data_IF_838808157023
#
_entry.id   IF_838808157023
#
_cell.length_a   1.000
_cell.length_b   1.000
_cell.length_c   1.000
_cell.angle_alpha   90.00
_cell.angle_beta   90.00
_cell.angle_gamma   90.00
#
_symmetry.space_group_name_H-M   'P 1'
#
loop_
_entity.id
_entity.type
_entity.pdbx_description
1 polymer ?
#
# COMPACT_ATOMS: atom_id res chain seq x y z
N UNK A 1 7.93 15.76 -6.70
CA UNK A 1 7.63 14.53 -7.08
C UNK A 1 7.79 13.57 -5.58
N UNK A 2 7.26 12.98 -5.44
CA UNK A 2 6.77 12.65 -3.91
C UNK A 2 8.55 12.01 -3.19
N UNK A 3 9.22 11.04 -3.88
CA UNK A 3 10.45 10.53 -3.46
C UNK A 3 11.25 11.90 -3.17
N UNK A 4 11.29 12.77 -3.87
CA UNK A 4 12.22 13.94 -3.37
C UNK A 4 11.72 14.51 -1.75
N UNK A 5 10.52 14.70 -1.92
CA UNK A 5 9.92 14.93 -0.18
C UNK A 5 9.75 13.85 0.53
N UNK A 6 9.58 12.86 0.36
CA UNK A 6 9.88 11.89 1.12
C UNK A 6 11.66 11.81 1.40
N UNK A 7 12.77 11.67 0.47
CA UNK A 7 14.03 11.98 1.15
C UNK A 7 14.21 12.98 1.76
N UNK A 8 13.28 13.79 1.60
CA UNK A 8 13.93 15.14 2.26
C UNK A 8 12.99 15.41 4.12
N UNK A 9 12.10 14.51 3.92
CA UNK A 9 11.51 14.06 4.89
C UNK A 9 12.15 13.41 6.05
N UNK A 10 12.79 12.16 5.26
CA UNK A 10 13.43 11.07 6.40
C UNK A 10 15.16 11.68 6.62
N UNK A 11 15.57 12.41 5.75
CA UNK A 11 16.82 13.25 6.23
C UNK A 11 16.73 14.40 7.30
N UNK A 12 15.59 14.86 7.47
CA UNK A 12 15.08 16.09 8.84
C UNK A 12 14.67 15.03 10.02
N UNK A 13 14.72 13.66 10.22
CA UNK A 13 14.21 13.19 10.98
C UNK A 13 12.87 12.74 11.09
N UNK A 14 12.15 13.19 9.93
CA UNK A 14 10.76 12.38 10.34
C UNK A 14 10.71 11.10 9.83
N UNK A 15 9.18 11.26 9.40
CA UNK A 15 8.77 9.48 8.97
C UNK A 15 8.00 9.50 7.72
N UNK A 16 7.98 8.13 7.11
CA UNK A 16 7.38 8.08 5.72
C UNK A 16 6.63 6.45 5.87
N UNK A 17 5.31 6.56 5.47
CA UNK A 17 4.83 5.17 5.86
C UNK A 17 4.31 5.23 3.91
N UNK A 18 4.66 3.96 3.44
CA UNK A 18 3.96 3.62 1.74
C UNK A 18 3.21 2.64 2.31
N UNK A 19 1.95 2.67 1.90
CA UNK A 19 0.31 1.61 2.17
C UNK A 19 0.37 1.31 0.32
N UNK A 20 1.17 0.49 0.09
CA UNK A 20 0.94 0.01 -0.94
C UNK A 20 0.38 -1.09 -1.65
N UNK A 21 0.01 -1.03 -3.16
CA UNK A 21 -0.75 -2.18 -3.18
C UNK A 21 -0.05 -3.19 -3.93
N UNK A 22 0.39 -5.15 -3.63
CA UNK A 22 0.81 -5.59 -4.32
C UNK A 22 1.26 -5.45 -5.40
N UNK A 23 2.31 -6.21 -5.98
CA UNK A 23 2.63 -6.47 -6.98
C UNK A 23 1.39 -6.83 -7.88
N UNK A 24 1.84 -7.08 -9.71
CA UNK A 24 1.13 -7.79 -10.22
C UNK A 24 0.99 -9.25 -9.88
N UNK A 25 -0.38 -9.85 -10.23
CA UNK A 25 -1.17 -11.58 -9.55
C UNK A 25 -1.75 -11.51 -11.22
N UNK A 26 -1.90 -13.06 -11.80
CA UNK A 26 -2.95 -13.19 -12.53
C UNK A 26 -4.36 -12.79 -12.54
N UNK A 27 -4.96 -12.66 -13.19
CA UNK A 27 -6.92 -12.52 -13.35
C UNK A 27 -6.91 -12.97 -12.31
N UNK A 28 -8.25 -12.79 -11.74
CA UNK A 28 -8.98 -13.38 -11.35
C UNK A 28 -10.00 -14.22 -11.83
N UNK A 29 -9.84 -15.58 -11.34
CA UNK A 29 -11.21 -15.97 -12.63
C UNK A 29 -13.00 -16.41 -11.96
N UNK A 30 -13.71 -15.59 -12.86
CA UNK A 30 -15.11 -14.96 -12.86
C UNK A 30 -15.43 -16.23 -11.70
N UNK A 31 -16.11 -16.12 -10.68
CA UNK A 31 -16.96 -16.23 -9.81
C UNK A 31 -15.74 -16.92 -8.28
N UNK A 32 -14.72 -16.49 -8.56
CA UNK A 32 -13.53 -16.59 -7.37
C UNK A 32 -13.61 -15.13 -6.12
N UNK A 33 -14.61 -16.05 -5.79
CA UNK A 33 -15.26 -15.50 -4.25
C UNK A 33 -14.26 -14.79 -3.05
N UNK A 34 -13.41 -15.87 -3.33
CA UNK A 34 -11.65 -15.54 -2.31
C UNK A 34 -11.42 -14.68 -2.88
N UNK A 35 -11.46 -13.89 -3.92
CA UNK A 35 -10.78 -12.30 -4.00
C UNK A 35 -8.80 -13.09 -4.27
N UNK A 36 -8.78 -13.97 -5.08
CA UNK A 36 -7.90 -14.49 -5.06
C UNK A 36 -6.94 -14.64 -4.06
N UNK A 37 -7.25 -15.11 -3.11
CA UNK A 37 -6.38 -15.07 -1.82
C UNK A 37 -5.72 -16.24 -1.60
N UNK A 38 -5.31 -17.48 -2.27
CA UNK A 38 -4.25 -18.28 -2.90
C UNK A 38 -3.28 -17.82 -4.39
N UNK A 39 -3.84 -16.52 -4.84
CA UNK A 39 -3.06 -16.40 -6.03
C UNK A 39 -1.68 -15.75 -5.55
N UNK A 40 -0.25 -16.58 -6.33
CA UNK A 40 0.71 -15.79 -6.19
C UNK A 40 1.15 -14.27 -7.52
N UNK A 41 2.48 -13.78 -6.96
CA UNK A 41 2.41 -13.10 -8.34
C UNK A 41 2.95 -13.62 -9.42
N UNK A 42 2.92 -12.62 -10.83
CA UNK A 42 3.23 -13.32 -11.55
C UNK A 42 4.81 -12.87 -11.53
N UNK A 43 5.53 -13.77 -12.83
CA UNK A 43 7.28 -13.41 -12.82
C UNK A 43 7.37 -12.20 -13.03
N UNK A 44 6.49 -10.93 -13.72
CA UNK A 44 6.67 -9.85 -13.86
C UNK A 44 6.43 -9.03 -12.71
N UNK A 45 5.10 -9.45 -12.04
CA UNK A 45 4.88 -8.81 -10.74
C UNK A 45 5.95 -8.87 -9.72
N UNK A 46 6.61 -10.16 -9.77
CA UNK A 46 7.93 -10.20 -8.72
C UNK A 46 9.29 -9.47 -9.56
N UNK A 47 9.50 -9.32 -10.39
CA UNK A 47 10.27 -8.09 -10.79
C UNK A 47 10.20 -6.98 -10.78
N UNK A 48 8.89 -6.58 -11.22
CA UNK A 48 8.49 -5.20 -10.39
C UNK A 48 8.39 -4.94 -9.29
N UNK A 49 8.47 -5.94 -8.05
CA UNK A 49 8.48 -5.59 -7.01
C UNK A 49 10.05 -5.49 -6.08
N UNK A 50 11.01 -6.23 -6.85
CA UNK A 50 11.93 -6.25 -7.21
C UNK A 50 12.69 -4.82 -7.21
N UNK A 51 12.60 -4.19 -8.44
CA UNK A 51 12.90 -3.03 -8.78
C UNK A 51 12.68 -1.90 -8.33
N UNK A 52 11.21 -2.09 -7.73
CA UNK A 52 10.95 -0.98 -6.47
C UNK A 52 11.63 -0.80 -5.44
N UNK A 53 11.94 -1.96 -5.06
CA UNK A 53 13.16 -2.30 -3.91
C UNK A 53 14.47 -1.63 -4.30
N UNK A 54 14.46 -1.96 -5.31
CA UNK A 54 16.02 -0.86 -6.17
C UNK A 54 15.84 0.33 -6.09
N UNK A 55 14.71 0.68 -6.22
CA UNK A 55 14.41 2.44 -6.66
C UNK A 55 14.78 2.88 -5.18
N UNK A 56 13.67 2.15 -4.23
CA UNK A 56 13.82 2.45 -2.97
C UNK A 56 15.61 2.91 -2.54
N UNK A 57 16.33 1.45 -2.68
CA UNK A 57 17.61 1.51 -2.50
C UNK A 57 18.50 3.04 -2.68
N UNK A 58 17.77 3.07 -3.77
CA UNK A 58 18.85 4.41 -4.44
C UNK A 58 18.24 5.98 -4.35
N UNK A 59 16.81 6.03 -3.71
CA UNK A 59 16.78 6.98 -3.46
C UNK A 59 16.47 7.47 -2.16
N UNK A 60 16.81 6.39 -1.43
CA UNK A 60 16.16 6.88 0.37
C UNK A 60 16.88 6.47 1.33
N UNK A 61 17.78 5.43 0.63
CA UNK A 61 18.86 4.68 1.66
C UNK A 61 20.08 5.57 2.18
N UNK A 62 21.15 5.61 3.17
CA UNK A 62 20.88 4.55 3.98
C UNK A 62 19.78 4.38 5.21
N UNK A 63 18.63 5.11 4.67
CA UNK A 63 17.38 4.73 6.17
C UNK A 63 17.18 3.60 6.09
N UNK A 64 17.02 2.88 7.44
CA UNK A 64 16.63 1.71 7.48
C UNK A 64 14.83 1.58 7.41
N UNK A 65 14.32 0.45 6.98
CA UNK A 65 13.01 0.37 6.17
C UNK A 65 12.48 -0.93 6.97
N UNK A 66 11.43 -1.03 7.34
CA UNK A 66 10.18 -1.38 8.02
C UNK A 66 9.14 -2.25 7.21
N UNK A 67 9.28 -3.60 6.48
CA UNK A 67 8.64 -4.59 5.60
C UNK A 67 7.29 -4.60 6.57
N UNK A 68 6.09 -4.69 6.59
CA UNK A 68 5.17 -5.42 6.44
C UNK A 68 3.79 -5.42 5.77
N UNK A 69 3.24 -6.70 5.51
CA UNK A 69 2.42 -7.64 4.79
C UNK A 69 1.18 -7.92 4.90
N UNK A 70 -0.12 -7.87 4.78
CA UNK A 70 -1.12 -8.61 4.97
C UNK A 70 -0.77 -10.03 4.68
N UNK A 71 -1.89 -11.00 5.10
CA UNK A 71 -1.97 -12.49 5.35
C UNK A 71 -1.37 -13.38 3.88
N UNK A 72 -2.12 -12.67 3.24
CA UNK A 72 -2.10 -12.41 1.19
C UNK A 72 -1.45 -13.19 1.08
N UNK A 73 -0.56 -14.81 0.20
CA UNK A 73 0.70 -14.65 -0.20
C UNK A 73 1.89 -14.18 -1.46
N UNK A 74 0.35 -13.08 -2.27
CA UNK A 74 0.56 -11.89 -2.79
C UNK A 74 1.58 -10.72 -2.38
N UNK A 75 0.94 -10.04 -1.29
CA UNK A 75 1.21 -9.30 -0.43
C UNK A 75 2.42 -9.88 0.10
N UNK A 76 2.80 -10.77 0.54
CA UNK A 76 4.46 -11.71 1.41
C UNK A 76 5.33 -11.67 0.26
N UNK A 77 4.73 -12.23 -1.39
CA UNK A 77 5.88 -12.26 -2.16
C UNK A 77 5.98 -10.41 -2.27
N UNK A 78 5.20 -10.00 -2.66
CA UNK A 78 5.54 -8.26 -2.80
C UNK A 78 6.68 -7.64 -2.20
N UNK A 79 6.24 -7.64 -0.82
CA UNK A 79 7.17 -7.45 -0.11
C UNK A 79 8.83 -8.34 0.52
N UNK A 80 8.78 -9.47 0.01
CA UNK A 80 9.92 -10.12 0.12
C UNK A 80 10.72 -9.88 -0.98
N UNK A 81 10.32 -9.64 -2.27
CA UNK A 81 10.73 -8.95 -3.46
C UNK A 81 11.21 -7.52 -3.36
N UNK A 82 10.22 -6.43 -2.57
CA UNK A 82 11.11 -4.96 -2.37
C UNK A 82 12.18 -5.35 -1.20
N UNK A 83 12.39 -6.08 -0.51
CA UNK A 83 13.70 -6.02 0.51
C UNK A 83 14.12 -6.94 0.07
N UNK A 84 14.33 -8.20 -0.65
CA UNK A 84 15.56 -8.44 -1.80
C UNK A 84 16.36 -7.32 -2.48
N UNK A 85 15.29 -6.61 -3.22
CA UNK A 85 15.90 -5.30 -4.36
C UNK A 85 16.65 -4.09 -3.62
N UNK A 86 16.05 -3.77 -2.42
CA UNK A 86 16.94 -2.89 -1.46
C UNK A 86 17.92 -3.94 -0.91
N UNK A 87 18.10 -5.03 -0.58
CA UNK A 87 19.54 -5.52 -0.16
C UNK A 87 20.58 -5.51 -0.86
N UNK A 88 20.31 -5.60 -2.21
CA UNK A 88 21.17 -5.61 -3.51
C UNK A 88 22.34 -4.34 -3.68
N UNK A 89 21.62 -2.97 -2.72
CA UNK A 89 22.05 -1.65 -3.15
C UNK A 89 22.54 -1.72 -1.92
N UNK A 90 22.31 -1.65 -0.57
CA UNK A 90 22.98 -1.83 0.43
C UNK A 90 24.65 -2.58 0.66
N UNK A 91 25.16 -1.89 1.30
CA UNK A 91 26.45 -1.92 1.46
C UNK A 91 26.56 -2.53 2.58
N UNK A 92 27.34 -3.62 2.08
CA UNK A 92 26.92 -4.95 2.96
C UNK A 92 26.83 -5.02 4.69
N UNK A 93 25.97 -3.79 5.48
CA UNK A 93 25.50 -4.10 6.01
C UNK A 93 24.21 -5.21 6.22
N UNK A 94 23.95 -6.47 6.94
CA UNK A 94 23.26 -7.64 6.89
C UNK A 94 22.24 -6.87 7.70
N UNK A 95 21.27 -6.42 6.72
CA UNK A 95 20.25 -5.64 7.62
C UNK A 95 19.12 -6.92 7.52
N UNK A 96 19.20 -7.81 8.63
CA UNK A 96 17.86 -8.83 8.61
C UNK A 96 16.43 -7.99 8.30
N UNK A 97 16.50 -8.07 7.02
CA UNK A 97 15.17 -7.70 6.90
C UNK A 97 14.33 -8.66 6.91
N UNK A 98 13.14 -8.50 8.05
CA UNK A 98 12.39 -9.30 8.25
C UNK A 98 11.06 -8.92 8.05
N UNK A 99 10.60 -9.63 7.24
CA UNK A 99 8.90 -8.91 6.38
C UNK A 99 7.97 -9.50 7.57
N UNK A 100 7.14 -8.64 8.24
CA UNK A 100 6.49 -8.55 9.25
C UNK A 100 4.63 -9.03 8.84
N UNK A 101 3.88 -9.93 9.71
CA UNK A 101 2.53 -10.09 9.02
C UNK A 101 1.95 -8.50 10.02
N UNK A 102 1.05 -8.15 9.33
CA UNK A 102 0.18 -7.50 9.66
C UNK A 102 -1.29 -7.32 9.40
N UNK A 103 -2.72 -8.41 9.99
CA UNK A 103 -3.86 -8.76 9.75
C UNK A 103 -4.80 -7.71 9.30
N UNK A 104 -4.08 -6.53 9.85
CA UNK A 104 -5.29 -5.31 9.46
C UNK A 104 -4.61 -4.77 7.70
N UNK A 105 -4.00 -5.14 7.52
CA UNK A 105 -3.35 -4.81 5.98
C UNK A 105 -4.23 -5.65 5.27
N UNK A 106 -4.96 -6.32 5.96
CA UNK A 106 -5.54 -8.10 4.44
C UNK A 106 -6.87 -7.82 5.03
N UNK A 107 -7.37 -9.03 5.79
CA UNK A 107 -8.74 -9.35 6.13
C UNK A 107 -9.47 -9.02 7.60
N UNK A 108 -8.50 -8.52 8.72
CA UNK A 108 -8.95 -7.50 9.73
C UNK A 108 -8.77 -5.67 9.15
N UNK A 109 -8.55 -5.26 8.15
CA UNK A 109 -8.54 -4.11 7.48
C UNK A 109 -9.89 -3.11 8.35
N UNK A 110 -9.55 -2.05 8.75
CA UNK A 110 -10.16 -0.93 9.59
C UNK A 110 -11.50 -0.66 8.58
N UNK A 111 -11.55 -0.88 7.18
CA UNK A 111 -12.32 -0.62 6.33
C UNK A 111 -13.98 -1.15 6.21
N UNK A 112 -13.09 -3.09 6.22
CA UNK A 112 -14.09 -4.06 5.75
C UNK A 112 -15.20 -4.04 7.27
N UNK A 113 -16.45 -3.98 7.20
CA UNK A 113 -17.17 -5.09 7.89
C UNK A 113 -17.73 -6.31 7.46
N UNK A 114 -18.92 -6.87 7.65
CA UNK A 114 -19.77 -8.08 7.26
C UNK A 114 -18.74 -8.76 5.67
N UNK A 115 -18.52 -9.56 5.65
CA UNK A 115 -17.38 -10.39 4.57
C UNK A 115 -18.89 -10.53 3.24
N UNK A 116 -19.82 -11.58 4.24
CA UNK A 116 -20.92 -11.17 3.77
C UNK A 116 -21.36 -10.25 2.88
N UNK A 117 -21.96 -9.37 3.36
CA UNK A 117 -22.26 -8.45 2.67
C UNK A 117 -21.28 -7.49 1.64
N UNK A 118 -20.06 -7.79 1.58
CA UNK A 118 -19.28 -7.29 1.01
C UNK A 118 -18.87 -8.52 -0.52
N UNK A 119 -19.05 -9.30 -0.37
CA UNK A 119 -19.93 -10.84 -1.63
C UNK A 119 -21.14 -9.99 -2.30
N UNK A 120 -22.18 -10.04 -1.39
CA UNK A 120 -23.17 -9.31 -1.96
C UNK A 120 -22.92 -8.42 -3.12
N UNK A 121 -22.21 -7.21 -2.53
CA UNK A 121 -22.40 -6.28 -2.91
C UNK A 121 -21.26 -6.43 -4.26
N UNK A 122 -20.45 -7.15 -4.43
CA UNK A 122 -19.56 -7.65 -5.69
C UNK A 122 -20.42 -8.21 -6.29
N UNK A 123 -21.56 -9.34 -6.24
CA UNK A 123 -22.50 -10.02 -6.91
C UNK A 123 -23.19 -9.23 -7.82
N UNK A 124 -23.68 -7.82 -6.98
CA UNK A 124 -24.59 -7.32 -7.55
C UNK A 124 -24.40 -6.33 -9.05
N UNK A 125 -22.78 -6.45 -9.53
CA UNK A 125 -22.64 -5.64 -9.76
C UNK A 125 -22.22 -4.39 -10.04
N UNK A 126 -21.82 -3.19 -10.75
CA UNK A 126 -20.95 -2.13 -10.50
C UNK A 126 -19.96 -1.98 -9.50
N UNK A 127 -19.53 -2.81 -8.76
CA UNK A 127 -18.94 -2.70 -7.60
C UNK A 127 -18.00 -1.92 -7.56
N UNK A 128 -17.20 -0.98 -8.80
CA UNK A 128 -16.50 0.43 -8.27
C UNK A 128 -17.67 1.45 -8.39
N UNK A 129 -18.32 1.85 -8.68
CA UNK A 129 -19.51 2.70 -8.71
C UNK A 129 -20.15 2.83 -7.26
N UNK A 130 -20.38 1.31 -6.52
CA UNK A 130 -20.99 1.35 -4.84
C UNK A 130 -19.68 1.40 -4.83
N UNK A 131 -18.11 1.50 -4.74
CA UNK A 131 -17.02 1.53 -4.02
C UNK A 131 -16.93 3.68 -3.83
N UNK A 132 -17.22 4.01 -5.19
CA UNK A 132 -16.93 5.93 -5.42
C UNK A 132 -18.80 6.45 -4.52
N UNK A 133 -19.09 5.57 -4.40
CA UNK A 133 -20.45 6.08 -3.45
C UNK A 133 -19.84 5.88 -1.76
N UNK A 134 -19.21 5.11 -1.92
CA UNK A 134 -19.00 4.64 -0.28
C UNK A 134 -17.49 5.67 0.27
N UNK A 135 -16.70 6.05 -1.01
CA UNK A 135 -15.66 7.30 -0.77
C UNK A 135 -16.50 8.59 -0.26
N UNK A 136 -17.62 8.94 -1.58
CA UNK A 136 -18.34 10.23 -1.24
C UNK A 136 -18.87 10.45 0.03
N UNK A 137 -19.76 9.25 0.33
CA UNK A 137 -20.76 9.33 1.51
C UNK A 137 -20.34 8.52 2.78
N UNK A 138 -19.42 8.19 2.82
CA UNK A 138 -18.40 7.71 3.85
C UNK A 138 -19.36 6.28 4.48
N UNK A 139 -20.15 5.59 3.79
CA UNK A 139 -20.85 4.30 4.46
C UNK A 139 -21.52 3.96 2.96
N UNK A 140 -21.09 2.68 3.39
CA UNK A 140 -21.77 1.42 2.50
C UNK A 140 -22.21 0.04 3.21
N UNK A 141 -23.04 -0.54 2.40
CA UNK A 141 -22.98 -2.40 2.97
C UNK A 141 -21.75 -3.08 3.11
N UNK A 142 -21.57 -3.46 4.15
CA UNK A 142 -20.67 -4.46 4.17
C UNK A 142 -18.79 -3.82 4.42
N UNK A 143 -19.05 -2.33 4.93
CA UNK A 143 -18.29 -1.65 5.25
C UNK A 143 -18.18 -1.07 6.16
N UNK A 144 -17.41 -0.30 7.20
CA UNK A 144 -17.01 0.37 8.07
C UNK A 144 -17.40 1.73 7.43
N UNK A 145 -17.08 2.96 8.63
CA UNK A 145 -17.57 4.44 8.44
C UNK A 145 -16.48 4.96 7.90
N UNK A 146 -16.05 5.33 6.65
CA UNK A 146 -14.75 5.55 6.14
C UNK A 146 -13.53 6.13 6.93
N UNK A 147 -14.02 7.26 7.13
CA UNK A 147 -13.28 8.15 8.13
C UNK A 147 -12.89 7.81 9.43
N UNK A 148 -13.67 6.79 10.24
CA UNK A 148 -13.32 6.18 11.15
C UNK A 148 -12.49 4.97 10.99
N UNK A 149 -12.88 4.39 9.60
CA UNK A 149 -11.47 3.09 9.55
C UNK A 149 -10.21 3.73 9.22
N UNK A 150 -10.48 5.17 8.22
CA UNK A 150 -8.92 5.44 8.32
C UNK A 150 -8.20 6.39 8.83
N UNK A 151 -8.44 6.69 10.31
CA UNK A 151 -8.02 6.97 11.39
C UNK A 151 -7.95 6.14 12.62
N UNK A 152 -8.58 4.84 12.20
CA UNK A 152 -8.09 3.29 12.96
C UNK A 152 -6.84 2.95 11.77
N UNK A 153 -6.65 2.33 10.77
CA UNK A 153 -6.08 1.89 9.17
C UNK A 153 -4.70 3.07 9.86
N UNK A 154 -4.36 4.45 10.22
CA UNK A 154 -3.36 5.54 10.19
C UNK A 154 -2.99 5.14 11.97
N UNK A 155 -3.52 5.05 12.68
CA UNK A 155 -2.98 4.46 14.10
C UNK A 155 -2.12 3.27 13.83
N UNK A 156 -3.03 2.50 13.55
CA UNK A 156 -2.08 0.89 13.04
C UNK A 156 -1.11 1.12 12.68
N UNK A 157 -0.62 2.06 11.26
CA UNK A 157 0.27 2.35 10.65
C UNK A 157 1.35 3.27 10.91
N UNK A 158 0.89 4.25 12.33
CA UNK A 158 2.46 4.86 13.03
C UNK A 158 2.50 3.89 14.05
N UNK A 159 1.59 2.96 14.44
CA UNK A 159 2.22 1.72 15.70
C UNK A 159 3.34 1.04 14.69
N UNK A 160 3.51 1.02 13.57
CA UNK A 160 4.33 0.30 13.26
C UNK A 160 6.12 0.67 13.03
N UNK A 161 6.00 2.00 13.14
CA UNK A 161 7.21 2.85 13.24
C UNK A 161 8.00 2.43 14.46
N UNK A 162 9.15 1.76 14.95
CA UNK A 162 10.14 1.62 15.73
C UNK A 162 11.34 3.05 15.08
N UNK A 163 11.51 3.19 16.74
CA UNK A 163 13.13 4.38 16.82
C UNK A 163 13.89 3.98 15.64
N UNK A 164 13.91 3.04 14.96
CA UNK A 164 15.56 3.07 14.28
C UNK A 164 14.33 2.94 13.13
N UNK A 165 13.01 2.68 12.55
CA UNK A 165 12.23 2.31 11.34
C UNK A 165 11.61 4.10 10.67
N UNK A 166 12.53 4.45 10.11
CA UNK A 166 11.35 5.82 9.63
C UNK A 166 10.87 5.51 8.74
N UNK A 167 11.66 4.53 7.34
CA UNK A 167 10.54 4.49 6.73
C UNK A 167 9.68 3.06 6.78
N UNK A 168 8.48 2.73 6.45
CA UNK A 168 7.58 2.02 6.61
C UNK A 168 7.50 1.80 5.38
N UNK A 169 7.35 0.17 4.75
CA UNK A 169 6.25 -0.05 3.60
C UNK A 169 5.22 -1.14 3.95
N UNK A 170 4.23 -0.60 3.98
CA UNK A 170 2.79 -1.62 4.15
C UNK A 170 2.39 -1.84 3.05
N UNK A 171 2.76 -3.68 2.88
CA UNK A 171 1.45 -4.18 1.25
C UNK A 171 0.36 -4.38 1.59
N UNK A 172 -0.35 -3.86 0.81
CA UNK A 172 -1.96 -4.27 1.43
C UNK A 172 -2.32 -4.33 -0.30
N UNK A 173 -3.98 -3.97 -0.34
CA UNK A 173 -4.60 -4.46 -1.50
C UNK A 173 -5.32 -3.48 -1.98
N UNK A 174 -5.78 -3.05 -3.22
CA UNK A 174 -5.97 -1.74 -4.15
C UNK A 174 -7.01 -0.97 -3.27
N UNK A 175 -8.32 -1.67 -2.64
CA UNK A 175 -9.30 -1.02 -2.13
C UNK A 175 -8.55 -0.37 -0.50
N UNK A 176 -8.12 -0.74 0.11
CA UNK A 176 -7.27 -0.35 1.28
C UNK A 176 -6.80 0.77 1.06
N UNK A 177 -5.60 1.13 0.03
CA UNK A 177 -5.25 2.34 -0.76
C UNK A 177 -5.76 3.46 -1.23
N UNK A 178 -7.34 2.85 -2.08
CA UNK A 178 -8.13 3.66 -2.15
C UNK A 178 -9.06 4.49 -1.08
N UNK A 179 -9.97 3.68 -0.64
CA UNK A 179 -10.42 4.01 0.67
C UNK A 179 -9.72 4.92 1.73
N UNK A 180 -8.14 4.86 1.79
CA UNK A 180 -7.39 5.63 2.46
C UNK A 180 -7.42 7.09 2.10
N UNK A 181 -6.96 7.15 0.48
CA UNK A 181 -6.53 8.23 -0.18
C UNK A 181 -7.93 8.83 -0.20
N UNK A 182 -8.58 8.93 -0.53
CA UNK A 182 -10.70 9.20 -0.41
C UNK A 182 -10.51 9.05 1.06
N UNK A 183 -10.55 9.10 2.26
CA UNK A 183 -10.56 9.52 3.55
C UNK A 183 -9.62 11.02 3.44
N UNK A 184 -8.70 10.53 2.98
CA UNK A 184 -7.67 11.93 3.72
C UNK A 184 -7.78 13.63 2.55
N UNK A 185 -8.84 12.38 1.79
CA UNK A 185 -9.00 13.89 0.32
C UNK A 185 -7.99 13.89 -0.36
N UNK A 186 -7.17 13.13 -0.93
CA UNK A 186 -6.41 13.21 -2.11
C UNK A 186 -6.91 12.86 -3.11
N UNK A 187 -7.73 11.78 -2.88
CA UNK A 187 -8.88 11.62 -4.41
C UNK A 187 -9.86 11.31 -4.01
N UNK A 188 -10.95 12.41 -4.80
CA UNK A 188 -12.43 12.16 -4.44
C UNK A 188 -13.59 11.23 -5.15
N UNK A 189 -12.61 10.33 -6.21
CA UNK A 189 -13.58 9.39 -7.01
C UNK A 189 -12.29 8.83 -7.50
N UNK A 190 -12.77 7.72 -8.01
CA UNK A 190 -11.74 6.67 -8.85
C UNK A 190 -12.64 6.27 -10.29
N UNK A 191 -11.89 6.28 -11.23
CA UNK A 191 -12.43 5.70 -12.71
C UNK A 191 -11.14 4.09 -12.54
N UNK A 192 -11.43 3.55 -13.88
CA UNK A 192 -11.01 2.25 -13.68
C UNK A 192 -9.10 2.63 -14.32
N UNK A 193 -9.09 3.82 -15.18
CA UNK A 193 -8.03 4.44 -15.19
C UNK A 193 -6.81 4.72 -14.05
N UNK A 194 -8.07 5.46 -12.86
CA UNK A 194 -7.14 6.19 -11.91
C UNK A 194 -7.24 4.83 -10.79
N UNK A 195 -8.01 3.79 -10.73
CA UNK A 195 -8.09 2.82 -9.45
C UNK A 195 -6.33 3.12 -9.69
N UNK A 196 -6.21 2.77 -8.01
CA UNK A 196 -4.62 1.91 -7.94
C UNK A 196 -4.14 0.79 -8.38
N UNK A 197 -3.58 1.22 -9.42
CA UNK A 197 -2.79 0.17 -9.79
C UNK A 197 -1.30 -0.63 -8.57
N UNK A 198 -1.00 -1.81 -9.19
CA UNK A 198 -0.04 -2.48 -9.01
C UNK A 198 1.24 -1.64 -8.62
N UNK A 199 1.59 -1.58 -7.34
CA UNK A 199 3.08 -0.78 -6.56
C UNK A 199 2.15 0.50 -6.15
N UNK A 200 1.35 1.07 -6.37
CA UNK A 200 0.52 2.33 -6.25
C UNK A 200 0.44 2.54 -4.73
N UNK A 201 0.74 3.31 -4.03
CA UNK A 201 0.62 3.84 -2.53
C UNK A 201 0.07 4.95 -2.67
N UNK A 202 -0.54 5.08 -1.32
CA UNK A 202 -0.87 6.25 -0.16
C UNK A 202 0.15 6.60 0.73
N UNK A 203 0.95 7.67 0.23
CA UNK A 203 1.75 7.95 1.22
C UNK A 203 1.70 8.71 2.69
N UNK A 204 1.84 8.55 3.41
CA UNK A 204 2.05 8.99 4.84
C UNK A 204 3.50 10.03 4.96
N UNK A 205 3.68 11.24 4.79
CA UNK A 205 4.91 12.29 4.93
C UNK A 205 4.37 13.16 6.56
N UNK A 206 4.69 12.03 7.52
CA UNK A 206 5.23 13.18 8.61
C UNK A 206 6.63 13.47 9.07
N UNK A 207 6.36 14.86 8.84
CA UNK A 207 7.84 15.77 9.50
C UNK A 207 8.46 15.58 10.98
N UNK A 208 9.53 16.14 11.10
CA UNK A 208 10.08 15.84 12.92
C UNK A 208 9.03 17.15 13.48
N UNK A 209 8.83 18.10 13.22
CA UNK A 209 7.89 18.88 13.74
C UNK A 209 6.33 18.84 14.01
N UNK A 210 5.93 17.22 13.30
CA UNK A 210 4.57 16.81 13.36
C UNK A 210 3.35 17.09 12.59
N UNK A 211 4.10 18.03 11.54
CA UNK A 211 3.07 18.51 10.03
C UNK A 211 3.10 16.76 9.26
N UNK A 212 1.71 16.31 9.22
CA UNK A 212 1.35 15.33 7.90
C UNK A 212 0.82 15.67 7.39
N UNK A 213 1.10 15.04 6.10
CA UNK A 213 0.89 15.08 4.34
C UNK A 213 0.41 13.87 3.79
N UNK A 214 -0.50 13.81 3.32
CA UNK A 214 -0.55 12.72 2.65
C UNK A 214 -0.80 13.16 1.01
N UNK A 215 -0.28 11.89 0.19
CA UNK A 215 -0.20 11.82 -1.34
C UNK A 215 -0.30 10.93 -1.76
N UNK A 216 -0.41 10.83 -3.26
CA UNK A 216 -0.73 9.67 -3.98
C UNK A 216 0.63 9.28 -4.95
N UNK A 217 0.89 8.13 -4.78
CA UNK A 217 2.19 7.68 -5.54
C UNK A 217 1.93 6.86 -6.33
N UNK A 218 2.38 7.00 -7.88
CA UNK A 218 2.13 6.39 -8.97
C UNK A 218 3.08 5.55 -9.96
N UNK A 219 3.02 4.98 -9.60
CA UNK A 219 4.39 4.13 -10.22
C UNK A 219 5.30 4.67 -11.39
N UNK A 220 3.96 4.36 -12.58
CA UNK A 220 4.32 4.87 -14.09
C UNK A 220 4.14 6.06 -14.32
N UNK A 221 3.97 6.98 -13.68
CA UNK A 221 3.82 8.46 -13.50
C UNK A 221 4.87 8.90 -12.80
N UNK A 222 4.92 8.84 -11.97
CA UNK A 222 6.35 9.17 -10.78
C UNK A 222 7.66 9.13 -11.05
N UNK A 223 7.66 8.05 -11.56
CA UNK A 223 9.26 7.47 -12.22
C UNK A 223 9.86 7.74 -13.19
N UNK A 224 8.95 8.43 -14.37
CA UNK A 224 9.43 8.90 -15.80
C UNK A 224 9.27 7.71 -16.30
N UNK A 225 9.81 7.61 -17.71
CA UNK A 225 10.54 6.40 -18.40
C UNK A 225 12.18 6.12 -17.91
N UNK A 226 12.14 5.10 -16.40
CA UNK A 226 13.17 4.76 -16.34
C UNK A 226 13.18 3.71 -16.80
N UNK A 227 14.05 3.70 -18.22
CA UNK A 227 14.54 3.06 -19.32
C UNK A 227 15.40 1.79 -18.17
N UNK A 228 14.93 1.03 -18.04
CA UNK A 228 15.41 -0.15 -17.15
C UNK A 228 16.67 -1.10 -17.94
#
# INVERSE_FOLDING_TARGET
>A
MPLVEMKDTLDNGGRVTLLIRHAERPPLDPGDFTFGASLSLTEHGWRWAHNFGLMLANNLLPKPVAFYASETFRTLQTACAMAMGLDLVGSGQSIKRKVRLAPFLGSASPFFGSVEKRMELAAEGNYHERLNDYFRTGKQRGFKRLHRAAKKMERHLNALHDKDWPLVVAVTHDINVAAFLSARGVVESFTDETWPDYLEAAVIIKKAEGEVKYTYFRWNQDMGAINL
#
